data_IF_236502974372
#
_entry.id   IF_236502974372
#
_cell.length_a   1.000
_cell.length_b   1.000
_cell.length_c   1.000
_cell.angle_alpha   90.00
_cell.angle_beta   90.00
_cell.angle_gamma   90.00
#
_symmetry.space_group_name_H-M   'P 1'
#
loop_
_entity.id
_entity.type
_entity.pdbx_description
1 polymer ?
#
# COMPACT_ATOMS: atom_id res chain seq x y z
N UNK A 1 -16.46 0.47 -5.62
CA UNK A 1 -16.33 -0.76 -5.55
C UNK A 1 -15.70 -1.56 -4.31
N UNK A 2 -15.61 -2.96 -4.39
CA UNK A 2 -15.05 -3.11 -3.20
C UNK A 2 -13.61 -3.42 -3.04
N UNK A 3 -13.02 -2.86 -2.20
CA UNK A 3 -11.38 -3.33 -2.16
C UNK A 3 -10.96 -4.54 -3.23
N UNK A 4 -9.71 -4.45 -3.68
CA UNK A 4 -9.16 -5.66 -4.97
C UNK A 4 -9.32 -7.16 -4.17
N UNK A 5 -8.91 -6.92 -2.69
CA UNK A 5 -8.79 -7.88 -1.94
C UNK A 5 -9.78 -7.41 -0.86
N UNK A 6 -10.41 -8.46 -0.22
CA UNK A 6 -10.98 -8.37 0.86
C UNK A 6 -10.46 -8.43 2.38
N UNK A 7 -9.48 -7.73 2.96
CA UNK A 7 -9.01 -8.07 3.96
C UNK A 7 -9.70 -7.93 5.19
N UNK A 8 -10.19 -9.09 5.73
CA UNK A 8 -11.44 -9.28 6.75
C UNK A 8 -10.63 -9.20 8.02
N UNK A 9 -10.84 -8.24 8.66
CA UNK A 9 -10.12 -8.66 10.67
C UNK A 9 -11.32 -8.58 11.24
N UNK A 10 -11.19 -9.78 12.26
CA UNK A 10 -12.08 -10.02 13.31
C UNK A 10 -11.81 -9.52 14.11
N UNK A 11 -12.35 -8.88 15.26
CA UNK A 11 -11.77 -8.63 16.83
C UNK A 11 -11.82 -9.74 17.55
N UNK A 12 -10.86 -10.37 18.11
CA UNK A 12 -10.26 -11.24 18.82
C UNK A 12 -9.98 -10.78 20.25
N UNK A 13 -11.38 -10.53 21.25
CA UNK A 13 -11.10 -10.50 22.32
C UNK A 13 -9.94 -9.01 22.79
N UNK A 14 -9.28 -9.85 23.75
CA UNK A 14 -8.39 -8.97 24.26
C UNK A 14 -6.64 -8.97 23.68
N UNK A 15 -6.60 -9.66 22.21
CA UNK A 15 -5.33 -9.83 22.14
C UNK A 15 -5.23 -9.57 20.69
N UNK A 16 -5.96 -7.98 20.53
CA UNK A 16 -6.29 -7.41 19.22
C UNK A 16 -7.23 -8.13 17.82
N UNK A 17 -7.11 -8.06 16.58
CA UNK A 17 -8.22 -7.81 15.71
C UNK A 17 -6.84 -9.15 14.84
N UNK A 18 -7.60 -10.33 14.34
CA UNK A 18 -7.03 -11.04 13.81
C UNK A 18 -7.47 -11.42 12.48
N UNK A 19 -6.82 -10.62 11.11
CA UNK A 19 -6.91 -10.26 9.95
C UNK A 19 -6.81 -11.64 8.78
N UNK A 20 -7.58 -11.54 7.92
CA UNK A 20 -7.45 -12.45 6.62
C UNK A 20 -7.63 -12.51 5.72
N UNK A 21 -6.63 -12.60 4.40
CA UNK A 21 -7.12 -12.65 3.17
C UNK A 21 -7.05 -13.85 1.89
N UNK A 22 -7.91 -14.12 1.21
CA UNK A 22 -7.57 -15.24 0.50
C UNK A 22 -7.02 -16.44 1.14
N UNK A 23 -7.52 -17.07 2.66
CA UNK A 23 -7.28 -18.10 3.42
C UNK A 23 -5.70 -17.63 3.53
N UNK A 24 -5.45 -16.48 3.56
CA UNK A 24 -3.99 -16.34 4.77
C UNK A 24 -4.50 -15.84 5.75
N UNK A 25 -3.55 -15.88 6.54
CA UNK A 25 -3.79 -15.04 7.82
C UNK A 25 -2.73 -13.71 7.48
N UNK A 26 -2.96 -12.50 7.44
CA UNK A 26 -2.59 -11.33 7.61
C UNK A 26 -2.14 -10.25 8.99
N UNK A 27 -0.98 -9.73 8.71
CA UNK A 27 -0.49 -9.11 9.34
C UNK A 27 -0.82 -7.36 9.40
N UNK A 28 -1.94 -7.00 10.26
CA UNK A 28 -2.15 -5.98 9.35
C UNK A 28 -1.13 -4.40 10.48
N UNK A 29 -0.74 -4.13 9.47
CA UNK A 29 0.10 -2.76 10.34
C UNK A 29 -0.61 -1.88 11.16
N UNK A 30 -1.04 -1.29 10.09
CA UNK A 30 -2.20 -0.01 10.88
C UNK A 30 -2.26 0.60 9.19
N UNK A 31 -3.29 1.77 9.40
CA UNK A 31 -3.36 1.98 8.10
C UNK A 31 -2.43 2.97 7.76
N UNK A 32 -2.78 3.75 6.69
CA UNK A 32 -2.04 4.94 6.15
C UNK A 32 -1.58 5.95 6.20
N UNK A 33 -1.83 5.75 7.87
CA UNK A 33 -2.10 7.19 8.87
C UNK A 33 -0.53 7.48 9.09
N UNK A 34 -0.21 8.60 10.65
CA UNK A 34 1.17 8.67 11.23
C UNK A 34 1.79 7.72 11.69
N UNK A 35 2.75 7.19 11.31
CA UNK A 35 3.44 5.78 11.77
C UNK A 35 3.80 4.98 10.92
N UNK A 36 2.48 5.32 10.05
CA UNK A 36 1.99 3.89 9.27
C UNK A 36 3.95 3.43 8.35
N UNK A 37 4.13 2.32 7.83
CA UNK A 37 4.72 1.78 6.60
C UNK A 37 4.91 1.88 5.54
N UNK A 38 5.57 2.83 4.58
CA UNK A 38 5.74 3.47 3.37
C UNK A 38 6.84 2.65 2.58
N UNK A 39 6.95 2.62 1.65
CA UNK A 39 7.69 2.36 -0.04
C UNK A 39 7.23 3.12 -1.39
N UNK A 40 8.89 2.65 -2.30
CA UNK A 40 8.31 2.70 -3.19
C UNK A 40 8.46 1.44 -4.48
N UNK A 41 7.66 1.18 -5.37
CA UNK A 41 7.72 0.43 -6.64
C UNK A 41 9.18 0.27 -6.39
N UNK A 42 9.87 -0.62 -6.81
CA UNK A 42 11.34 -1.12 -6.79
C UNK A 42 11.35 -2.50 -8.19
N UNK A 43 11.17 -1.95 -9.42
CA UNK A 43 10.79 -2.85 -10.19
C UNK A 43 10.92 -2.02 -11.30
N UNK A 44 11.88 -2.59 -12.71
CA UNK A 44 11.92 -1.91 -13.55
C UNK A 44 11.30 -2.32 -14.74
N UNK A 45 10.21 -1.28 -15.27
CA UNK A 45 9.01 -0.90 -15.89
C UNK A 45 7.74 -1.24 -14.94
N UNK A 46 7.99 -1.06 -13.15
CA UNK A 46 6.30 -0.93 -12.83
C UNK A 46 6.27 -2.60 -12.10
N UNK A 47 4.93 -2.70 -11.51
CA UNK A 47 4.37 -3.77 -10.87
C UNK A 47 2.70 -3.91 -11.47
N UNK A 48 2.52 -5.20 -11.37
CA UNK A 48 0.79 -5.01 -11.47
C UNK A 48 0.52 -5.84 -10.18
N UNK A 49 -0.51 -4.62 -9.38
CA UNK A 49 -1.27 -4.89 -8.30
C UNK A 49 -2.46 -6.11 -8.32
N UNK A 50 -2.58 -6.66 -7.48
CA UNK A 50 -2.87 -7.61 -8.05
C UNK A 50 -4.43 -7.98 -6.80
N UNK A 51 -5.67 -8.19 -7.15
CA UNK A 51 -6.46 -8.72 -6.23
C UNK A 51 -6.74 -9.65 -5.54
N UNK A 52 -5.66 -10.88 -5.45
CA UNK A 52 -5.49 -11.77 -4.78
C UNK A 52 -4.09 -12.28 -3.98
N UNK A 53 -4.26 -12.29 -2.68
CA UNK A 53 -2.60 -12.49 -1.96
C UNK A 53 -1.80 -13.35 -2.54
N UNK A 54 -2.06 -15.03 -3.64
CA UNK A 54 -1.19 -15.17 -4.32
C UNK A 54 -0.63 -15.08 -5.69
N UNK A 55 -1.39 -13.58 -6.27
CA UNK A 55 -0.66 -13.10 -7.61
C UNK A 55 -1.56 -13.55 -8.61
N UNK A 56 -1.88 -14.77 -8.26
CA UNK A 56 -2.88 -15.40 -9.33
C UNK A 56 -4.19 -14.96 -9.58
N UNK A 57 -4.69 -13.62 -9.12
CA UNK A 57 -5.76 -13.26 -9.51
C UNK A 57 -6.18 -11.92 -10.33
N UNK A 58 -6.55 -11.19 -10.72
CA UNK A 58 -6.94 -10.26 -11.08
C UNK A 58 -6.41 -8.88 -11.21
N UNK A 59 -5.46 -8.37 -12.38
CA UNK A 59 -4.76 -7.16 -12.44
C UNK A 59 -5.92 -6.33 -12.35
N UNK A 60 -5.26 -5.63 -10.93
CA UNK A 60 -6.05 -4.06 -10.46
C UNK A 60 -5.73 -2.93 -11.66
N UNK A 61 -4.60 -2.49 -11.09
CA UNK A 61 -3.83 -1.25 -12.25
C UNK A 61 -2.31 -1.78 -12.26
N UNK A 62 -1.53 -1.23 -13.18
CA UNK A 62 -0.36 -1.42 -13.17
C UNK A 62 0.12 -0.24 -12.52
N UNK A 63 1.34 -0.30 -11.75
CA UNK A 63 2.12 0.73 -10.83
C UNK A 63 3.40 1.06 -11.56
N UNK A 64 4.30 2.18 -11.61
CA UNK A 64 5.23 2.20 -12.17
C UNK A 64 6.12 2.30 -11.29
N UNK A 65 7.68 1.93 -11.91
CA UNK A 65 8.85 2.42 -10.88
C UNK A 65 8.83 3.64 -10.14
N UNK A 66 9.60 3.76 -9.03
CA UNK A 66 9.11 4.67 -8.51
C UNK A 66 8.11 5.05 -7.22
N UNK A 67 7.03 4.51 -7.85
CA UNK A 67 5.66 5.02 -7.43
C UNK A 67 5.38 4.63 -5.64
N UNK A 68 5.35 6.04 -5.36
CA UNK A 68 4.87 6.13 -3.89
C UNK A 68 3.70 5.21 -3.33
N UNK A 69 3.85 4.23 -2.31
CA UNK A 69 3.12 3.37 -1.87
C UNK A 69 2.87 3.39 -0.05
N UNK A 70 1.94 3.15 0.55
CA UNK A 70 1.82 2.88 1.66
C UNK A 70 1.27 1.50 1.47
N UNK A 71 2.19 0.64 3.07
CA UNK A 71 1.75 -1.08 3.42
C UNK A 71 1.29 -1.18 4.30
N UNK A 72 -0.17 -1.06 4.40
CA UNK A 72 -0.88 -1.33 5.31
C UNK A 72 -1.21 -2.69 5.89
N UNK A 73 -0.90 -4.16 4.69
CA UNK A 73 -0.92 -5.36 5.59
C UNK A 73 0.28 -6.00 4.92
N UNK A 74 0.76 -7.14 5.51
CA UNK A 74 1.59 -8.06 4.99
C UNK A 74 1.22 -9.66 5.24
N UNK A 75 1.76 -10.37 4.38
CA UNK A 75 1.24 -11.75 4.68
C UNK A 75 2.43 -12.74 4.86
N UNK A 76 3.06 -13.64 5.73
CA UNK A 76 3.82 -14.44 5.26
C UNK A 76 3.30 -16.06 5.06
N UNK A 77 3.47 -17.22 4.38
CA UNK A 77 3.06 -18.54 4.28
C UNK A 77 4.23 -19.23 3.94
N UNK A 78 4.93 -19.89 4.67
CA UNK A 78 6.47 -20.27 4.17
C UNK A 78 6.96 -19.52 4.01
N UNK A 79 7.83 -19.81 2.62
CA UNK A 79 8.46 -18.79 1.79
C UNK A 79 7.97 -17.96 0.81
N UNK A 80 6.32 -17.60 0.85
CA UNK A 80 5.85 -17.01 0.21
C UNK A 80 5.81 -15.33 1.24
N UNK A 81 6.14 -14.45 0.77
CA UNK A 81 6.02 -13.02 1.14
C UNK A 81 5.32 -11.81 0.43
N UNK A 82 3.98 -11.59 0.82
CA UNK A 82 3.50 -10.35 0.22
C UNK A 82 2.97 -9.11 0.67
N UNK A 83 3.15 -7.84 -0.20
CA UNK A 83 2.64 -6.74 0.70
C UNK A 83 1.14 -6.32 0.07
N UNK A 84 0.32 -5.96 0.82
CA UNK A 84 -0.56 -5.34 0.33
C UNK A 84 -0.47 -3.86 0.08
N UNK A 85 -0.22 -2.93 -0.83
CA UNK A 85 0.19 -1.97 -0.77
C UNK A 85 -1.06 -0.92 -1.72
N UNK A 86 -1.44 0.75 -1.20
CA UNK A 86 -2.13 1.20 -1.66
C UNK A 86 -1.07 2.76 -2.21
N UNK A 87 -1.53 3.18 -3.34
CA UNK A 87 -0.46 4.20 -4.03
C UNK A 87 -1.47 5.29 -3.49
N UNK A 88 -0.57 6.18 -3.09
CA UNK A 88 -1.16 7.36 -1.91
C UNK A 88 -0.71 8.66 -2.10
N UNK A 89 -1.51 9.48 -3.00
CA UNK A 89 -0.86 11.21 -3.16
C UNK A 89 -0.05 11.23 -2.01
N UNK A 90 1.44 11.95 -2.28
CA UNK A 90 2.38 12.56 -1.63
C UNK A 90 1.81 13.75 -0.95
N UNK A 91 1.48 14.46 -1.45
CA UNK A 91 0.80 15.55 -1.14
C UNK A 91 -0.23 15.51 0.59
N UNK A 92 -0.39 14.56 0.46
CA UNK A 92 -1.67 14.05 1.82
C UNK A 92 -0.74 13.09 2.90
N UNK A 93 0.70 13.06 2.27
CA UNK A 93 1.15 12.48 3.91
C UNK A 93 1.94 13.44 4.04
N UNK A 94 1.85 13.62 5.69
CA UNK A 94 2.70 14.92 6.37
C UNK A 94 3.80 14.46 6.47
N UNK A 95 4.39 13.27 6.20
CA UNK A 95 5.87 13.17 6.30
C UNK A 95 6.76 13.27 5.37
N UNK A 96 5.68 13.73 4.21
CA UNK A 96 6.47 13.49 2.59
C UNK A 96 6.88 15.17 2.56
N UNK A 97 6.37 15.89 3.19
CA UNK A 97 6.69 17.37 3.35
C UNK A 97 7.85 17.58 3.12
N UNK A 98 9.00 18.07 2.34
CA UNK A 98 9.97 18.37 1.85
C UNK A 98 11.20 16.91 2.45
N UNK A 99 10.37 15.95 1.60
CA UNK A 99 11.58 14.93 1.70
C UNK A 99 11.48 14.15 0.74
N UNK A 100 13.20 14.21 -0.01
CA UNK A 100 13.08 13.42 -1.34
C UNK A 100 12.51 12.21 -1.73
N UNK A 101 12.28 11.02 -0.55
CA UNK A 101 11.58 9.74 -1.21
C UNK A 101 10.98 10.04 -1.58
N UNK A 102 9.90 11.14 -1.54
CA UNK A 102 8.23 11.40 -2.14
C UNK A 102 8.72 12.25 -3.16
N UNK A 103 9.42 13.17 -3.79
CA UNK A 103 9.88 13.35 -4.61
C UNK A 103 9.57 13.35 -6.17
N UNK A 104 8.39 13.69 -6.81
CA UNK A 104 8.10 13.35 -8.14
C UNK A 104 7.47 11.26 -7.98
N UNK A 105 7.23 11.21 -7.23
CA UNK A 105 6.69 9.93 -6.76
C UNK A 105 5.44 9.61 -7.30
N UNK A 106 4.86 10.50 -7.55
CA UNK A 106 3.18 10.61 -7.76
C UNK A 106 3.26 10.41 -8.98
N UNK A 107 2.86 9.14 -9.59
CA UNK A 107 3.21 8.57 -11.01
C UNK A 107 1.63 8.43 -11.32
N UNK A 108 1.97 8.05 -13.09
CA UNK A 108 1.09 7.61 -13.34
C UNK A 108 0.01 6.33 -13.21
N UNK A 109 -1.24 5.92 -12.37
CA UNK A 109 -1.64 4.75 -12.41
C UNK A 109 -2.47 3.72 -13.83
N UNK A 110 -1.83 2.92 -14.32
CA UNK A 110 -2.53 2.20 -15.64
C UNK A 110 -3.46 1.37 -14.97
N UNK A 111 -5.19 1.55 -14.95
CA UNK A 111 -6.19 1.21 -14.57
C UNK A 111 -6.45 0.13 -15.21
N UNK A 112 -6.70 -1.51 -14.70
CA UNK A 112 -6.77 -2.62 -15.00
C UNK A 112 -8.74 -2.90 -15.00
N UNK A 113 -8.89 -2.23 -13.97
CA UNK A 113 -10.39 -2.12 -13.58
C UNK A 113 -11.14 -0.96 -13.63
N UNK A 114 -12.46 -0.97 -13.74
CA UNK A 114 -13.17 0.41 -14.04
C UNK A 114 -13.01 1.16 -12.75
N UNK A 115 -12.66 2.72 -12.81
CA UNK A 115 -12.66 3.77 -11.65
C UNK A 115 -14.23 3.90 -11.84
N UNK A 116 -14.47 5.04 -10.55
CA UNK A 116 -15.24 5.53 -10.22
C UNK A 116 -15.14 7.01 -10.45
N UNK A 117 -14.14 7.40 -10.67
CA UNK A 117 -14.09 8.91 -10.90
C UNK A 117 -13.87 9.51 -9.99
N UNK A 118 -13.39 9.04 -8.75
CA UNK A 118 -13.21 9.51 -7.33
C UNK A 118 -11.54 9.50 -7.05
N UNK A 119 -11.09 10.77 -6.89
CA UNK A 119 -9.83 11.13 -6.22
C UNK A 119 -9.34 10.31 -4.87
N UNK A 120 -8.59 9.57 -5.42
CA UNK A 120 -7.58 8.45 -3.87
C UNK A 120 -7.50 10.23 -3.00
N UNK A 121 -8.25 9.98 -2.04
CA UNK A 121 -8.04 10.87 -0.99
C UNK A 121 -7.76 10.63 0.51
N UNK A 122 -6.97 11.13 1.19
CA UNK A 122 -6.61 10.69 2.53
C UNK A 122 -7.98 11.17 3.54
N UNK A 123 -8.62 10.36 4.14
CA UNK A 123 -9.47 10.84 5.40
C UNK A 123 -8.68 11.16 7.05
N UNK A 124 -9.73 11.98 7.19
CA UNK A 124 -9.42 12.52 9.16
C UNK A 124 -8.64 10.95 9.55
N UNK A 125 -9.13 9.99 9.71
CA UNK A 125 -8.69 9.06 10.91
C UNK A 125 -7.15 8.04 9.89
N UNK A 126 -6.97 8.76 8.89
CA UNK A 126 -5.57 8.04 8.45
C UNK A 126 -5.67 7.56 6.99
N UNK A 127 -7.07 7.01 7.08
CA UNK A 127 -7.59 6.04 5.83
C UNK A 127 -7.62 6.54 4.67
N UNK A 128 -7.70 5.89 3.37
CA UNK A 128 -7.88 6.28 2.07
C UNK A 128 -8.89 5.85 1.46
N UNK A 129 -9.68 6.89 0.84
CA UNK A 129 -10.74 6.83 0.22
C UNK A 129 -10.88 7.09 -1.38
N UNK A 130 -11.92 7.07 -2.56
CA UNK A 130 -12.19 7.17 -3.74
C UNK A 130 -11.50 5.86 -4.72
N UNK A 131 -10.80 6.54 -5.86
CA UNK A 131 -10.07 5.55 -6.27
C UNK A 131 -8.53 5.49 -6.05
N UNK A 132 -8.18 4.87 -4.98
CA UNK A 132 -6.97 4.73 -5.01
C UNK A 132 -6.51 3.00 -5.27
N UNK A 133 -5.10 3.18 -6.25
CA UNK A 133 -4.44 1.63 -6.62
C UNK A 133 -4.49 0.96 -5.57
N UNK A 134 -4.78 -0.31 -5.24
CA UNK A 134 -4.29 -0.83 -3.92
C UNK A 134 -4.68 -2.47 -4.73
N UNK A 135 -3.56 -3.01 -4.01
CA UNK A 135 -3.25 -4.48 -3.81
C UNK A 135 -1.86 -5.42 -3.92
N UNK A 136 -1.81 -6.85 -3.57
CA UNK A 136 -0.57 -7.36 -3.27
C UNK A 136 0.12 -7.97 -4.74
N UNK A 137 1.49 -7.19 -3.87
CA UNK A 137 2.81 -7.53 -4.49
C UNK A 137 3.90 -7.85 -3.92
N UNK A 138 4.84 -8.93 -4.43
CA UNK A 138 5.60 -9.26 -3.97
C UNK A 138 6.74 -8.08 -3.23
N UNK A 139 7.22 -9.19 -2.10
CA UNK A 139 8.26 -8.66 -1.46
C UNK A 139 9.62 -7.79 -2.06
N UNK A 140 9.66 -8.34 -2.80
CA UNK A 140 11.23 -7.80 -3.78
C UNK A 140 10.23 -7.19 -4.75
N UNK A 141 9.60 -6.36 -5.13
CA UNK A 141 9.24 -5.60 -5.53
C UNK A 141 8.95 -3.82 -5.25
N UNK A 142 9.22 -4.23 -4.22
CA UNK A 142 9.12 -2.70 -3.29
C UNK A 142 10.37 -2.49 -2.14
N UNK A 143 10.53 -1.24 -2.82
CA UNK A 143 11.94 -0.80 -1.60
C UNK A 143 11.08 0.00 0.17
N UNK A 144 10.99 -0.70 0.36
CA UNK A 144 10.14 -0.18 2.15
C UNK A 144 11.12 0.99 2.63
N UNK A 145 10.82 1.99 3.38
CA UNK A 145 11.48 3.11 4.00
C UNK A 145 11.37 2.59 5.07
N UNK A 146 12.61 2.59 5.84
CA UNK A 146 12.90 2.32 7.45
C UNK A 146 11.97 3.92 8.39
N UNK A 147 12.28 4.87 7.76
CA UNK A 147 11.78 6.25 8.36
C UNK A 147 11.42 6.96 7.19
N UNK A 148 10.26 7.47 7.44
CA UNK A 148 9.82 8.89 6.30
C UNK A 148 10.42 9.79 7.26
N UNK A 149 10.70 9.87 8.56
CA UNK A 149 11.21 11.10 9.14
C UNK A 149 12.18 12.02 8.52
N UNK A 150 11.37 13.27 8.31
CA UNK A 150 12.81 14.65 7.83
C UNK A 150 13.79 13.84 8.52
N UNK A 151 15.06 13.85 7.39
CA UNK A 151 16.39 13.32 8.06
C UNK A 151 16.77 14.95 8.74
N UNK A 152 17.39 14.87 10.11
CA UNK A 152 16.90 15.89 10.73
C UNK A 152 18.22 16.84 10.06
N UNK A 153 18.47 18.26 9.93
CA UNK A 153 19.51 19.15 9.09
C UNK A 153 21.12 18.49 10.34
N UNK A 154 21.25 18.38 9.41
CA UNK A 154 23.20 18.55 10.37
C UNK A 154 23.29 20.01 10.79
N UNK A 155 23.35 20.22 12.12
CA UNK A 155 23.87 21.60 12.69
C UNK A 155 25.03 21.46 12.17
#
# INVERSE_FOLDING_TARGET
>A
MTPASKIECHATGSNGAQCSADGYTVMYLDNCGAGAAFGSIAADGGVDLNDRVDGKGKTVAHVMDRQFVCIPAMVRKGEEQRHYVIAVPTASVPACRDNDLCKNADLPVDWKQAKRGQACERTKDGDYQGDCAAGWVDVGQIDQYETLAPAKPAR
#
